data_IF_558055162608
#
_entry.id   IF_558055162608
#
_cell.length_a   1.000
_cell.length_b   1.000
_cell.length_c   1.000
_cell.angle_alpha   90.00
_cell.angle_beta   90.00
_cell.angle_gamma   90.00
#
_symmetry.space_group_name_H-M   'P 1'
#
loop_
_entity.id
_entity.type
_entity.pdbx_description
1 polymer ?
#
# COMPACT_ATOMS: atom_id res chain seq x y z
N UNK A 1 -1.99 -17.01 48.90
CA UNK A 1 -2.77 -15.99 48.27
C UNK A 1 -1.77 -15.94 47.14
N UNK A 2 -1.94 -16.00 45.67
CA UNK A 2 -1.66 -16.06 44.51
C UNK A 2 -1.77 -14.65 44.06
N UNK A 3 -0.50 -14.02 43.71
CA UNK A 3 -0.79 -12.48 43.14
C UNK A 3 -1.79 -12.55 42.03
N UNK A 4 -3.32 -11.49 42.21
CA UNK A 4 -4.17 -11.38 41.05
C UNK A 4 -3.99 -10.85 39.76
N UNK A 5 -2.80 -10.56 39.42
CA UNK A 5 -1.89 -10.64 38.37
C UNK A 5 -2.31 -11.61 37.36
N UNK A 6 -2.35 -12.61 37.76
CA UNK A 6 -2.37 -14.05 36.74
C UNK A 6 -3.42 -14.21 35.78
N UNK A 7 -4.63 -13.70 36.12
CA UNK A 7 -6.07 -13.67 35.11
C UNK A 7 -5.94 -12.68 34.38
N UNK A 8 -5.50 -11.96 33.77
CA UNK A 8 -5.39 -10.81 32.69
C UNK A 8 -5.08 -11.95 31.36
N UNK A 9 -5.84 -11.92 30.24
CA UNK A 9 -5.86 -13.01 29.24
C UNK A 9 -4.44 -12.26 28.38
N UNK A 10 -4.07 -11.07 28.59
CA UNK A 10 -3.35 -9.86 28.26
C UNK A 10 -1.55 -10.09 28.87
N UNK A 11 -1.70 -10.48 29.98
CA UNK A 11 -0.50 -10.91 30.39
C UNK A 11 0.45 -11.82 30.21
N UNK A 12 -0.51 -12.62 29.53
CA UNK A 12 -0.23 -14.24 29.07
C UNK A 12 0.23 -14.19 28.01
N UNK A 13 -0.14 -13.49 26.88
CA UNK A 13 0.02 -12.61 25.98
C UNK A 13 1.20 -12.46 25.61
N UNK A 14 1.77 -11.43 26.25
CA UNK A 14 3.06 -10.51 26.47
C UNK A 14 3.96 -11.34 26.83
N UNK A 15 3.20 -11.70 27.49
CA UNK A 15 4.47 -13.22 28.33
C UNK A 15 5.07 -14.05 27.15
N UNK A 16 4.40 -14.55 26.62
CA UNK A 16 4.66 -15.68 25.37
C UNK A 16 5.14 -14.69 23.67
N UNK A 17 4.21 -13.42 23.52
CA UNK A 17 5.44 -12.76 22.70
C UNK A 17 7.00 -12.44 22.97
N UNK A 18 7.07 -11.61 24.70
CA UNK A 18 8.55 -11.80 24.71
C UNK A 18 8.95 -13.29 24.55
N UNK A 19 8.83 -14.07 25.07
CA UNK A 19 9.27 -15.56 25.52
C UNK A 19 9.99 -16.48 23.74
N UNK A 20 8.57 -15.58 22.12
CA UNK A 20 9.16 -15.60 21.69
C UNK A 20 10.55 -14.59 21.03
N UNK A 21 10.39 -13.72 21.66
CA UNK A 21 11.07 -12.40 20.96
C UNK A 21 12.81 -12.73 21.60
N UNK A 22 12.67 -13.78 22.82
CA UNK A 22 13.92 -14.00 23.51
C UNK A 22 14.30 -15.68 22.84
N UNK A 23 13.61 -16.21 22.64
CA UNK A 23 13.63 -17.13 21.78
C UNK A 23 14.49 -16.92 20.46
N UNK A 24 13.86 -15.93 19.64
CA UNK A 24 14.62 -15.72 18.37
C UNK A 24 16.07 -14.87 18.83
N UNK A 25 16.06 -14.49 19.10
CA UNK A 25 17.05 -13.45 19.89
C UNK A 25 18.12 -14.46 20.76
N UNK A 26 18.49 -15.40 20.91
CA UNK A 26 18.89 -16.36 21.56
C UNK A 26 19.91 -17.69 20.49
N UNK A 27 18.94 -17.18 19.30
CA UNK A 27 19.69 -17.95 17.99
C UNK A 27 20.97 -17.46 17.62
N UNK A 28 21.92 -18.36 17.59
CA UNK A 28 23.14 -17.67 16.79
C UNK A 28 23.27 -17.12 15.69
N UNK A 29 23.49 -16.01 15.08
CA UNK A 29 23.73 -15.62 13.83
C UNK A 29 23.85 -16.03 12.46
N UNK A 30 25.00 -17.57 13.11
CA UNK A 30 25.64 -18.65 12.20
C UNK A 30 25.44 -19.51 12.52
N UNK A 31 24.11 -20.06 13.38
CA UNK A 31 23.31 -21.27 13.29
C UNK A 31 23.21 -21.85 12.51
N UNK A 32 22.81 -21.38 11.48
CA UNK A 32 21.77 -22.58 10.37
C UNK A 32 20.49 -22.72 10.34
N UNK A 33 20.31 -22.18 11.64
CA UNK A 33 19.00 -23.20 12.00
C UNK A 33 18.13 -22.26 11.84
N UNK A 34 17.17 -22.52 10.65
CA UNK A 34 16.04 -22.17 10.30
C UNK A 34 14.64 -21.95 11.45
N UNK A 35 14.47 -21.04 11.91
CA UNK A 35 13.12 -20.78 12.79
C UNK A 35 12.00 -20.51 12.34
N UNK A 36 11.22 -21.69 12.07
CA UNK A 36 9.57 -21.43 11.38
C UNK A 36 9.12 -20.59 11.92
N UNK A 37 9.27 -19.57 11.84
CA UNK A 37 8.07 -18.35 12.36
C UNK A 37 7.24 -18.60 10.74
N UNK A 38 6.03 -19.01 10.67
CA UNK A 38 5.01 -18.92 9.57
C UNK A 38 5.30 -18.06 8.55
N UNK A 39 6.35 -18.73 7.71
CA UNK A 39 6.26 -18.01 6.55
C UNK A 39 5.27 -17.58 5.46
N UNK A 40 4.90 -16.33 5.37
CA UNK A 40 4.24 -15.59 4.46
C UNK A 40 5.23 -16.57 2.69
N UNK A 41 4.52 -17.01 1.79
CA UNK A 41 4.96 -17.34 0.72
C UNK A 41 6.27 -16.31 0.55
N UNK A 42 7.17 -16.49 -0.35
CA UNK A 42 8.27 -16.20 -0.98
C UNK A 42 8.42 -15.92 -2.59
N UNK A 43 8.93 -15.51 -2.94
CA UNK A 43 8.68 -15.67 -4.79
C UNK A 43 10.09 -16.26 -4.91
N UNK A 44 9.61 -16.92 -6.30
CA UNK A 44 10.87 -17.69 -7.08
C UNK A 44 12.10 -16.66 -7.28
N UNK A 45 13.07 -16.85 -7.45
CA UNK A 45 14.41 -16.03 -8.38
C UNK A 45 14.54 -15.98 -10.13
N UNK A 46 15.01 -14.87 -10.22
CA UNK A 46 15.07 -14.40 -11.73
C UNK A 46 15.48 -14.96 -12.62
N UNK A 47 15.75 -14.04 -13.97
CA UNK A 47 16.20 -13.12 -14.42
C UNK A 47 15.95 -12.22 -15.12
N UNK A 48 16.28 -11.04 -15.52
CA UNK A 48 16.64 -9.89 -16.40
C UNK A 48 15.34 -9.07 -16.48
N UNK A 49 15.68 -7.65 -17.08
CA UNK A 49 14.29 -6.72 -17.22
C UNK A 49 13.97 -6.98 -18.43
N UNK A 50 12.93 -7.73 -18.22
CA UNK A 50 11.67 -7.57 -19.61
C UNK A 50 10.67 -6.43 -18.44
N UNK A 51 9.98 -6.24 -19.90
CA UNK A 51 8.46 -5.03 -19.36
C UNK A 51 7.79 -5.69 -18.64
N UNK A 52 7.70 -5.08 -17.37
CA UNK A 52 6.78 -5.59 -16.44
C UNK A 52 5.65 -5.20 -17.05
N UNK A 53 4.79 -6.73 -17.73
CA UNK A 53 3.30 -7.05 -17.60
C UNK A 53 2.68 -6.62 -16.31
N UNK A 54 2.06 -5.76 -16.16
CA UNK A 54 1.48 -5.97 -14.21
C UNK A 54 0.86 -6.85 -14.87
N UNK A 55 0.76 -8.27 -14.00
CA UNK A 55 -0.01 -8.62 -13.21
C UNK A 55 -1.27 -8.67 -12.72
N UNK A 56 -2.58 -8.87 -13.47
CA UNK A 56 -3.77 -7.88 -12.39
C UNK A 56 -3.89 -8.99 -11.36
N UNK A 57 -3.47 -9.87 -11.26
CA UNK A 57 -3.69 -10.59 -9.85
C UNK A 57 -2.62 -10.18 -8.90
N UNK A 58 -3.22 -8.90 -8.21
CA UNK A 58 -2.48 -8.29 -7.15
C UNK A 58 -3.24 -9.39 -5.94
N UNK A 59 -2.70 -10.32 -5.74
CA UNK A 59 -3.00 -11.09 -4.33
C UNK A 59 -2.99 -10.09 -2.59
N UNK A 60 -4.05 -9.44 -2.67
CA UNK A 60 -4.08 -9.00 -1.69
C UNK A 60 -3.66 -9.73 -0.17
N UNK A 61 -2.68 -9.71 0.48
CA UNK A 61 -2.09 -10.12 1.50
C UNK A 61 -3.04 -10.02 2.37
N UNK A 62 -3.89 -10.95 3.50
CA UNK A 62 -4.66 -11.00 4.11
C UNK A 62 -4.23 -10.95 5.31
N UNK A 63 -4.43 -9.35 6.20
CA UNK A 63 -4.06 -9.68 7.74
C UNK A 63 -5.44 -10.16 8.55
N UNK A 64 -4.42 -11.43 9.24
CA UNK A 64 -5.72 -12.18 10.14
C UNK A 64 -6.34 -11.26 11.10
N UNK A 65 -7.72 -11.21 11.22
CA UNK A 65 -8.56 -10.48 11.24
C UNK A 65 -8.57 -10.84 13.32
N UNK A 66 -8.09 -11.59 13.53
CA UNK A 66 -7.99 -12.05 15.55
C UNK A 66 -7.34 -10.66 16.21
N UNK A 67 -8.07 -10.91 17.22
CA UNK A 67 -7.39 -9.81 18.29
C UNK A 67 -6.11 -10.56 19.19
N UNK A 68 -5.18 -10.84 18.31
CA UNK A 68 -3.62 -11.27 18.92
C UNK A 68 -2.48 -10.39 18.62
N UNK A 69 -1.68 -10.83 18.89
CA UNK A 69 -0.36 -10.09 19.21
C UNK A 69 0.00 -10.31 17.55
N UNK A 70 0.47 -9.24 17.01
CA UNK A 70 1.22 -8.75 15.65
C UNK A 70 2.79 -8.93 16.01
N UNK A 71 3.48 -9.94 15.66
CA UNK A 71 4.89 -9.67 15.44
C UNK A 71 5.67 -9.34 13.94
N UNK A 72 6.39 -8.27 13.83
CA UNK A 72 6.94 -8.55 12.43
C UNK A 72 8.51 -8.83 12.98
N UNK A 73 9.23 -9.42 12.19
CA UNK A 73 10.98 -9.95 12.32
C UNK A 73 11.95 -9.20 11.49
N UNK A 74 12.88 -8.18 11.31
CA UNK A 74 13.55 -8.03 10.51
C UNK A 74 14.75 -8.94 10.70
N UNK A 75 14.63 -9.39 9.10
CA UNK A 75 15.87 -9.99 8.72
C UNK A 75 17.08 -9.00 8.74
N UNK A 76 18.39 -9.71 9.47
CA UNK A 76 19.37 -8.95 9.68
C UNK A 76 20.27 -8.21 8.39
N UNK A 77 20.28 -6.95 8.02
CA UNK A 77 21.22 -7.03 6.83
C UNK A 77 22.51 -7.80 7.51
N UNK A 78 23.36 -8.08 6.41
CA UNK A 78 24.16 -8.76 6.59
C UNK A 78 25.63 -8.44 7.74
N UNK A 79 25.38 -8.73 9.00
CA UNK A 79 26.36 -8.10 10.18
C UNK A 79 25.91 -7.50 11.09
N UNK A 80 24.57 -7.14 11.00
CA UNK A 80 23.82 -6.92 12.10
C UNK A 80 22.67 -7.68 12.71
N UNK A 81 22.64 -7.88 14.39
CA UNK A 81 21.92 -8.73 15.10
C UNK A 81 20.50 -8.15 14.51
N UNK A 82 19.26 -9.07 14.91
CA UNK A 82 18.32 -9.14 14.62
C UNK A 82 17.42 -8.26 15.24
N UNK A 83 16.78 -7.55 14.86
CA UNK A 83 15.28 -6.54 15.29
C UNK A 83 13.94 -7.43 15.61
N UNK A 84 13.03 -7.05 16.78
CA UNK A 84 12.12 -7.91 16.87
C UNK A 84 11.18 -6.72 17.17
N UNK A 85 9.87 -6.46 16.19
CA UNK A 85 9.23 -5.37 16.31
C UNK A 85 7.61 -6.07 16.41
N UNK A 86 7.19 -5.96 18.14
CA UNK A 86 6.14 -6.39 18.40
C UNK A 86 5.15 -5.56 18.66
N UNK A 87 3.83 -5.73 17.74
CA UNK A 87 2.96 -4.73 18.16
C UNK A 87 1.59 -5.15 19.01
N UNK A 88 1.93 -4.73 20.68
CA UNK A 88 0.93 -5.10 21.62
C UNK A 88 -0.71 -4.63 21.25
N UNK A 89 -1.50 -5.91 21.64
CA UNK A 89 -2.86 -5.51 21.79
C UNK A 89 -3.24 -4.88 23.35
N UNK A 90 -4.32 -4.08 23.63
CA UNK A 90 -5.65 -4.46 22.64
C UNK A 90 -5.38 -2.73 22.10
N UNK A 91 -4.98 -2.04 21.99
CA UNK A 91 -5.08 -0.72 21.14
C UNK A 91 -4.24 -0.22 20.11
N UNK A 92 -3.43 -0.96 19.58
CA UNK A 92 -2.86 -1.30 18.81
C UNK A 92 -2.16 0.07 18.25
N UNK A 93 -1.85 0.77 19.27
CA UNK A 93 -0.98 1.82 19.65
C UNK A 93 0.45 1.79 19.69
N UNK A 94 0.59 1.13 20.20
CA UNK A 94 1.85 0.69 21.30
C UNK A 94 2.96 -0.51 20.43
N UNK A 95 4.10 -0.33 20.08
CA UNK A 95 4.92 -1.15 19.34
C UNK A 95 5.88 -1.34 20.44
N UNK A 96 7.12 -2.27 20.53
CA UNK A 96 7.63 -2.52 21.29
C UNK A 96 9.02 -3.63 19.86
N UNK A 97 9.98 -2.55 20.17
CA UNK A 97 11.05 -2.88 19.19
C UNK A 97 12.32 -3.27 20.45
N UNK A 98 12.68 -4.60 20.26
CA UNK A 98 13.60 -5.29 20.87
C UNK A 98 14.91 -5.74 20.04
N UNK A 99 15.60 -5.30 20.44
CA UNK A 99 17.33 -5.74 19.67
C UNK A 99 18.54 -6.12 20.64
N UNK A 100 19.04 -6.21 19.97
CA UNK A 100 20.73 -6.57 20.67
C UNK A 100 21.65 -5.53 20.36
N UNK A 101 22.76 -5.00 21.50
CA UNK A 101 23.73 -3.90 21.09
C UNK A 101 24.72 -4.37 22.44
N UNK A 102 25.80 -4.65 22.33
CA UNK A 102 26.98 -5.06 23.04
C UNK A 102 26.72 -6.36 23.12
N UNK A 103 25.85 -7.45 23.53
CA UNK A 103 25.62 -8.60 23.37
C UNK A 103 24.50 -8.55 24.38
N UNK A 104 23.84 -7.40 24.92
CA UNK A 104 22.56 -7.17 25.72
C UNK A 104 21.33 -6.79 24.96
N UNK A 105 20.71 -7.66 25.47
CA UNK A 105 19.00 -7.27 25.02
C UNK A 105 18.43 -6.18 25.38
N UNK A 106 18.34 -5.04 24.67
CA UNK A 106 17.70 -3.73 25.03
C UNK A 106 16.33 -3.63 24.58
N UNK A 107 15.52 -3.00 24.85
CA UNK A 107 13.82 -3.11 24.46
C UNK A 107 13.74 -1.72 24.40
N UNK A 108 12.63 -1.13 23.80
CA UNK A 108 12.01 -0.04 23.71
C UNK A 108 10.64 0.32 23.34
N UNK A 109 9.63 0.81 24.21
CA UNK A 109 8.16 1.04 23.72
C UNK A 109 8.25 2.43 23.09
N UNK A 110 8.06 1.91 21.40
CA UNK A 110 7.20 3.33 20.55
C UNK A 110 5.99 3.61 20.82
N UNK A 111 5.84 4.66 21.20
CA UNK A 111 4.32 5.44 21.38
C UNK A 111 3.66 6.73 20.21
N UNK A 112 2.75 7.01 19.84
CA UNK A 112 2.13 7.90 19.21
C UNK A 112 2.47 9.28 19.06
N UNK A 113 2.93 9.29 20.42
CA UNK A 113 3.18 10.50 21.23
C UNK A 113 3.45 10.75 22.88
N UNK A 114 4.40 11.24 23.08
CA UNK A 114 4.87 11.54 24.35
C UNK A 114 5.42 12.81 24.41
N UNK A 115 4.88 14.07 24.43
CA UNK A 115 5.53 15.63 24.42
C UNK A 115 6.28 15.96 23.20
N UNK A 116 5.96 15.61 22.09
CA UNK A 116 5.85 16.60 20.80
C UNK A 116 7.42 16.15 20.22
N UNK A 117 7.90 15.05 20.61
CA UNK A 117 9.09 14.00 20.00
C UNK A 117 8.53 12.77 19.89
N UNK A 118 7.80 12.08 18.63
CA UNK A 118 7.32 11.34 18.37
C UNK A 118 8.41 9.74 18.11
N UNK A 119 8.45 9.11 18.97
CA UNK A 119 9.42 8.22 19.13
C UNK A 119 8.72 7.24 18.71
N UNK A 120 7.27 7.50 18.22
CA UNK A 120 6.92 6.16 17.73
C UNK A 120 6.36 6.57 16.32
N UNK A 121 5.13 5.56 15.77
CA UNK A 121 3.97 5.71 14.78
C UNK A 121 3.35 5.96 15.03
N UNK A 122 2.82 7.40 14.06
CA UNK A 122 1.70 8.63 14.22
C UNK A 122 0.58 7.26 13.94
N UNK A 123 0.01 6.52 13.34
CA UNK A 123 -0.94 6.27 12.99
C UNK A 123 -1.57 5.29 14.12
N UNK A 124 -3.40 5.48 14.20
CA UNK A 124 -4.03 5.23 15.33
C UNK A 124 -4.27 3.62 14.57
N UNK A 125 -4.53 2.46 15.41
CA UNK A 125 -4.68 1.31 14.73
C UNK A 125 -3.66 0.65 13.76
N UNK A 126 -2.43 0.48 13.87
CA UNK A 126 -1.24 0.28 13.42
C UNK A 126 -0.84 -1.52 13.51
N UNK A 127 -0.94 -2.06 12.41
CA UNK A 127 -0.24 -3.03 12.16
C UNK A 127 1.09 -3.45 11.93
N UNK A 128 2.13 -4.12 12.45
CA UNK A 128 3.83 -4.08 11.35
C UNK A 128 3.37 -5.53 11.04
N UNK A 129 3.65 -5.57 9.53
CA UNK A 129 3.79 -6.13 8.65
C UNK A 129 5.31 -6.77 8.45
N UNK A 130 6.31 -5.54 7.84
CA UNK A 130 7.34 -5.96 7.34
C UNK A 130 8.44 -5.18 8.41
N UNK A 131 9.53 -5.86 8.16
CA UNK A 131 10.16 -4.67 9.27
C UNK A 131 11.92 -4.97 8.43
N UNK A 132 12.49 -4.09 7.71
CA UNK A 132 13.66 -4.29 7.36
C UNK A 132 14.93 -3.71 8.09
N UNK A 133 15.98 -4.01 7.92
CA UNK A 133 17.06 -3.57 8.98
C UNK A 133 18.65 -2.71 7.40
N UNK A 134 18.63 -1.67 8.03
CA UNK A 134 19.98 -0.91 6.91
C UNK A 134 20.80 -0.20 7.91
N UNK A 135 21.57 0.39 7.16
CA UNK A 135 22.51 1.50 7.65
C UNK A 135 22.58 2.83 7.05
N UNK A 136 22.30 3.79 8.26
CA UNK A 136 22.27 4.94 7.49
C UNK A 136 23.83 5.52 6.98
N UNK A 137 24.06 6.59 6.25
CA UNK A 137 25.57 6.85 5.22
C UNK A 137 26.45 6.67 6.59
N UNK A 138 26.02 7.88 7.79
CA UNK A 138 26.82 7.71 8.82
C UNK A 138 27.52 6.22 9.45
N UNK A 139 26.85 5.68 9.23
CA UNK A 139 26.94 4.02 9.97
C UNK A 139 25.82 3.59 10.74
N UNK A 140 24.92 4.40 11.54
CA UNK A 140 24.31 4.22 12.37
C UNK A 140 23.00 3.31 11.60
N UNK A 141 22.58 2.36 12.70
CA UNK A 141 21.85 1.18 12.22
C UNK A 141 20.39 2.19 12.19
N UNK A 142 19.80 1.40 10.64
CA UNK A 142 18.09 2.23 10.43
C UNK A 142 17.21 0.73 10.37
N UNK A 143 16.14 0.83 10.60
CA UNK A 143 14.99 0.51 10.34
C UNK A 143 13.86 0.98 9.19
N UNK A 144 13.34 0.62 8.76
CA UNK A 144 12.27 0.56 7.96
C UNK A 144 11.01 -0.66 8.24
N UNK A 145 9.83 0.30 9.21
CA UNK A 145 9.44 -0.42 9.88
C UNK A 145 7.04 -0.59 8.87
N UNK A 146 7.24 -0.94 7.54
CA UNK A 146 6.25 -1.31 7.37
C UNK A 146 4.56 -1.77 7.93
N UNK A 147 3.66 -0.29 8.15
CA UNK A 147 2.85 -1.15 8.85
C UNK A 147 1.20 -0.59 7.91
N UNK A 148 0.32 -1.13 8.35
CA UNK A 148 -1.12 -0.71 8.18
C UNK A 148 -1.34 0.34 9.01
N UNK A 149 -1.60 1.52 8.48
CA UNK A 149 -2.54 2.64 9.31
C UNK A 149 -4.07 2.73 9.44
N UNK A 150 -4.53 1.10 8.86
CA UNK A 150 -6.31 1.06 8.69
C UNK A 150 -6.65 -0.34 9.04
N UNK A 151 -5.83 -0.80 10.18
CA UNK A 151 -5.84 -2.49 10.27
C UNK A 151 -6.66 -2.83 10.82
N UNK A 152 -8.01 -2.11 11.23
CA UNK A 152 -9.29 -2.87 12.03
C UNK A 152 -10.02 -1.58 10.97
N UNK A 153 -10.13 -0.95 9.98
CA UNK A 153 -10.87 0.03 8.81
C UNK A 153 -11.57 -0.49 8.13
N UNK A 154 -11.36 0.22 6.78
CA UNK A 154 -12.20 -0.30 5.28
C UNK A 154 -12.03 -1.32 4.77
N UNK A 155 -11.90 -2.35 5.45
CA UNK A 155 -11.58 -3.51 5.39
C UNK A 155 -10.76 -4.18 4.12
N UNK A 156 -9.24 -3.07 4.07
CA UNK A 156 -8.70 -2.97 2.85
C UNK A 156 -6.84 -1.97 4.00
N UNK A 157 -5.87 -2.73 3.59
CA UNK A 157 -4.58 -2.35 4.44
C UNK A 157 -4.37 -0.83 3.70
N UNK A 158 -3.87 0.01 4.53
CA UNK A 158 -3.43 1.49 4.09
C UNK A 158 -2.51 1.37 4.32
N UNK A 159 -1.11 1.06 3.81
CA UNK A 159 0.49 0.61 3.74
C UNK A 159 1.09 2.03 4.15
N UNK A 160 1.77 1.97 5.08
CA UNK A 160 2.88 3.34 5.14
C UNK A 160 3.79 2.44 5.88
N UNK A 161 5.11 3.48 5.94
CA UNK A 161 6.60 3.33 6.21
C UNK A 161 7.11 4.42 7.10
N UNK A 162 7.70 3.98 8.43
CA UNK A 162 9.00 4.78 9.32
C UNK A 162 9.95 4.13 8.79
N UNK A 163 10.46 5.26 9.02
CA UNK A 163 12.34 4.55 9.00
C UNK A 163 12.43 5.47 10.46
N UNK A 164 13.19 4.54 11.26
CA UNK A 164 13.56 4.86 12.74
C UNK A 164 15.44 4.69 12.65
N UNK A 165 16.02 5.48 13.31
CA UNK A 165 17.64 5.47 13.21
C UNK A 165 17.72 4.89 14.76
N UNK A 166 18.72 4.30 14.99
CA UNK A 166 19.44 4.30 16.61
C UNK A 166 20.28 5.29 17.02
N UNK A 167 19.92 5.91 17.57
CA UNK A 167 20.55 7.25 18.27
C UNK A 167 20.91 7.23 20.30
N UNK A 168 22.22 6.50 19.76
CA UNK A 168 22.78 5.77 21.42
C UNK A 168 21.98 4.42 21.35
N UNK A 169 21.32 4.47 22.69
CA UNK A 169 20.57 3.47 23.42
C UNK A 169 18.71 3.58 22.58
N UNK A 170 18.59 4.33 21.79
CA UNK A 170 17.11 4.98 21.34
C UNK A 170 17.26 5.09 19.80
N UNK A 171 15.79 3.84 19.73
CA UNK A 171 15.29 4.19 18.40
C UNK A 171 14.13 5.77 18.31
N UNK A 172 14.80 6.33 17.07
CA UNK A 172 13.99 7.59 16.97
C UNK A 172 13.20 7.31 15.50
N UNK A 173 11.88 8.05 15.65
CA UNK A 173 11.83 8.14 13.94
C UNK A 173 12.29 9.23 13.25
N UNK A 174 13.00 8.94 11.90
CA UNK A 174 13.65 10.18 11.11
C UNK A 174 13.25 10.50 10.36
N UNK A 175 11.77 9.63 9.80
CA UNK A 175 10.90 9.93 8.92
C UNK A 175 9.79 9.16 8.39
N UNK A 176 8.61 9.23 8.55
CA UNK A 176 7.20 8.52 8.29
C UNK A 176 6.33 8.89 7.12
N UNK A 177 6.05 8.23 6.53
CA UNK A 177 5.36 8.45 5.39
C UNK A 177 3.63 8.83 5.58
N UNK A 178 3.54 8.95 7.01
CA UNK A 178 2.10 9.45 7.15
C UNK A 178 2.10 10.61 7.20
N UNK A 179 3.43 11.69 7.13
CA UNK A 179 3.32 12.58 7.49
C UNK A 179 3.61 13.78 5.63
N UNK A 180 3.88 12.48 4.73
CA UNK A 180 3.93 12.53 3.23
C UNK A 180 2.65 13.17 2.12
N UNK A 181 2.44 14.37 2.04
CA UNK A 181 1.09 14.25 1.13
C UNK A 181 0.87 13.35 0.27
N UNK A 182 2.13 13.27 -0.83
CA UNK A 182 2.32 12.85 -1.54
C UNK A 182 1.71 11.12 -1.81
N UNK A 183 2.15 10.85 -0.44
CA UNK A 183 1.86 9.05 -0.48
C UNK A 183 0.81 8.27 -0.77
N UNK A 184 1.05 7.73 -1.90
CA UNK A 184 -0.06 6.77 -2.28
C UNK A 184 -0.02 5.48 -1.74
N UNK A 185 -1.05 5.67 -0.72
CA UNK A 185 -0.98 4.22 -0.03
C UNK A 185 -1.97 3.23 0.20
N UNK A 186 -3.29 3.84 -0.15
CA UNK A 186 -4.54 3.67 -0.27
C UNK A 186 -4.30 1.62 -0.45
N UNK A 187 -4.83 1.07 -0.46
CA UNK A 187 -5.28 -0.88 -0.86
C UNK A 187 -3.78 -1.03 -1.06
N UNK A 188 -2.69 -1.06 -0.87
CA UNK A 188 -1.52 -1.10 -1.54
C UNK A 188 -0.71 -1.99 -0.22
N UNK A 189 0.63 -1.58 -0.97
CA UNK A 189 1.61 -2.79 -0.34
C UNK A 189 3.53 -1.80 -0.78
N UNK A 190 4.38 -2.19 0.03
CA UNK A 190 5.56 -1.88 0.13
C UNK A 190 6.49 -2.95 -0.18
N UNK A 191 7.16 -2.60 -1.08
CA UNK A 191 8.44 -3.61 -1.67
C UNK A 191 9.40 -2.97 -1.59
N UNK A 192 11.01 -3.22 -1.32
CA UNK A 192 12.32 -3.26 -1.07
C UNK A 192 12.99 -4.18 -2.26
N UNK A 193 13.13 -3.32 -3.69
CA UNK A 193 13.18 -4.10 -4.77
C UNK A 193 14.37 -4.91 -4.34
N UNK A 194 15.50 -4.16 -3.79
CA UNK A 194 16.96 -4.52 -3.49
C UNK A 194 17.16 -5.22 -2.31
N UNK A 195 16.19 -5.16 -1.28
CA UNK A 195 16.37 -6.23 -0.01
C UNK A 195 17.05 -5.24 0.77
N UNK A 196 16.91 -3.80 0.69
CA UNK A 196 17.22 -2.91 1.41
C UNK A 196 16.54 -2.05 1.37
N UNK A 197 16.73 -0.65 2.41
CA UNK A 197 16.45 0.76 2.74
C UNK A 197 16.62 1.45 1.16
N UNK A 198 17.58 1.41 0.34
CA UNK A 198 18.19 2.45 -0.19
C UNK A 198 17.06 2.43 -1.72
N UNK A 199 15.92 1.90 -1.39
CA UNK A 199 14.51 1.99 -2.79
C UNK A 199 13.66 1.15 -1.71
N UNK A 200 12.62 1.68 -2.30
CA UNK A 200 11.12 1.25 -2.12
C UNK A 200 10.47 1.30 -3.18
N UNK A 201 9.16 0.42 -3.59
CA UNK A 201 8.36 0.82 -4.96
C UNK A 201 6.93 0.63 -3.77
N UNK A 202 6.15 1.80 -3.50
CA UNK A 202 4.62 1.58 -3.76
C UNK A 202 3.52 1.08 -4.51
N UNK A 203 2.78 -0.16 -4.37
CA UNK A 203 2.09 0.00 -5.49
C UNK A 203 0.85 0.35 -4.53
N UNK A 204 -0.78 1.06 -4.94
CA UNK A 204 -1.75 1.02 -4.42
C UNK A 204 -2.51 1.31 -5.44
N UNK A 205 -4.10 1.81 -4.48
CA UNK A 205 -5.55 2.49 -5.48
C UNK A 205 -5.76 3.81 -5.48
N UNK A 206 -6.09 3.99 -6.12
CA UNK A 206 -7.09 5.63 -5.70
C UNK A 206 -7.84 5.65 -5.47
N UNK A 207 -8.50 4.80 -4.23
CA UNK A 207 -10.07 4.56 -3.59
C UNK A 207 -10.01 5.98 -2.53
N UNK A 208 -8.90 6.31 -1.58
CA UNK A 208 -8.41 7.96 -1.14
C UNK A 208 -8.71 8.67 -2.14
N UNK A 209 -9.91 9.72 -2.19
CA UNK A 209 -9.53 10.84 -2.85
C UNK A 209 -8.50 11.31 -2.54
N UNK A 210 -8.23 12.39 -3.97
CA UNK A 210 -7.35 14.04 -3.77
C UNK A 210 -5.82 13.77 -3.82
N UNK A 211 -5.59 12.29 -4.60
CA UNK A 211 -3.91 11.76 -5.06
C UNK A 211 -3.44 12.58 -6.51
N UNK A 212 -4.37 12.92 -6.91
CA UNK A 212 -4.19 13.37 -8.28
C UNK A 212 -5.33 14.52 -9.02
N UNK A 213 -5.20 15.23 -10.12
CA UNK A 213 -6.42 15.57 -10.89
C UNK A 213 -7.30 15.05 -11.08
N UNK A 214 -7.30 13.92 -11.62
CA UNK A 214 -8.41 13.24 -11.97
C UNK A 214 -9.01 12.47 -10.96
N UNK A 215 -9.15 12.42 -9.33
CA UNK A 215 -9.47 12.12 -8.26
C UNK A 215 -11.20 12.04 -8.81
N UNK A 216 -11.34 13.53 -9.16
CA UNK A 216 -12.83 13.66 -9.22
C UNK A 216 -13.64 13.05 -10.92
N UNK A 217 -12.96 12.47 -11.31
CA UNK A 217 -13.21 12.28 -12.77
C UNK A 217 -14.81 11.33 -12.65
N UNK A 218 -13.92 10.18 -11.51
CA UNK A 218 -15.07 9.03 -11.33
C UNK A 218 -15.30 9.05 -10.02
N UNK A 219 -16.20 8.26 -9.18
CA UNK A 219 -16.40 7.97 -7.86
C UNK A 219 -16.17 6.80 -7.73
N UNK A 220 -14.43 6.53 -7.14
CA UNK A 220 -14.02 5.16 -7.20
C UNK A 220 -14.37 4.78 -5.96
N UNK A 221 -15.42 4.00 -5.68
CA UNK A 221 -16.00 2.98 -4.34
C UNK A 221 -14.74 1.73 -4.23
N UNK A 222 -14.96 1.85 -2.67
CA UNK A 222 -14.31 0.82 -2.21
C UNK A 222 -14.15 -0.48 -2.62
N UNK A 223 -15.19 -0.98 -3.36
CA UNK A 223 -15.41 -2.47 -3.91
C UNK A 223 -15.71 -2.28 -5.27
N UNK A 224 -15.20 -1.16 -5.82
CA UNK A 224 -15.40 -0.88 -7.36
C UNK A 224 -14.47 -0.81 -8.12
N UNK A 225 -13.97 -0.39 -9.12
CA UNK A 225 -12.90 -0.18 -9.97
C UNK A 225 -12.24 0.86 -9.58
N UNK A 226 -10.42 0.90 -9.53
CA UNK A 226 -9.51 1.81 -9.33
C UNK A 226 -8.65 1.92 -10.23
N UNK A 227 -7.77 3.18 -10.15
CA UNK A 227 -7.16 3.04 -10.90
C UNK A 227 -5.78 2.86 -10.15
N UNK A 228 -4.69 2.25 -10.60
CA UNK A 228 -3.93 1.39 -10.07
C UNK A 228 -2.02 2.14 -10.21
N UNK A 229 -1.39 2.11 -8.90
CA UNK A 229 -0.42 3.21 -9.08
C UNK A 229 1.21 2.37 -8.60
N UNK A 230 2.01 2.99 -8.80
CA UNK A 230 3.24 2.37 -8.81
C UNK A 230 3.97 3.53 -8.42
N UNK A 231 4.75 3.92 -7.43
CA UNK A 231 5.60 4.85 -6.93
C UNK A 231 6.53 4.32 -6.12
N UNK A 232 7.72 4.95 -6.98
CA UNK A 232 9.52 4.62 -7.05
C UNK A 232 9.92 5.81 -5.66
N UNK A 233 10.38 5.11 -4.82
CA UNK A 233 11.27 6.34 -3.98
C UNK A 233 12.44 5.67 -3.41
N UNK A 234 13.49 6.97 -3.43
CA UNK A 234 14.86 6.65 -2.73
C UNK A 234 15.06 7.23 -2.10
N UNK A 235 15.99 6.52 -0.88
CA UNK A 235 16.16 7.28 0.76
C UNK A 235 17.47 8.18 -0.01
N UNK A 236 17.43 9.73 0.62
CA UNK A 236 18.61 10.26 0.58
C UNK A 236 18.47 10.88 1.45
N UNK A 237 19.49 10.57 2.67
CA UNK A 237 19.69 10.91 3.69
C UNK A 237 18.95 10.41 4.33
N UNK A 238 17.98 11.08 5.36
CA UNK A 238 17.22 10.47 6.03
C UNK A 238 15.85 10.95 5.96
N UNK A 239 15.37 10.65 4.92
CA UNK A 239 14.00 10.85 3.79
C UNK A 239 14.02 10.09 2.41
N UNK A 240 13.01 9.15 2.48
CA UNK A 240 13.17 8.72 0.62
C UNK A 240 11.54 9.99 0.32
N UNK A 241 12.48 9.87 -0.97
CA UNK A 241 12.11 11.27 -2.10
C UNK A 241 11.35 10.27 -3.23
N UNK A 242 10.61 10.69 -3.80
CA UNK A 242 9.60 9.92 -4.93
C UNK A 242 10.59 10.54 -6.17
N UNK A 243 11.23 9.53 -7.02
CA UNK A 243 11.61 9.53 -7.97
C UNK A 243 10.92 9.07 -9.34
N UNK A 244 9.92 8.73 -9.18
CA UNK A 244 9.12 8.12 -9.81
C UNK A 244 7.44 7.88 -9.38
N UNK A 245 6.79 8.14 -10.62
CA UNK A 245 5.20 8.00 -9.91
C UNK A 245 4.32 7.98 -11.26
N UNK A 246 3.76 6.75 -11.55
CA UNK A 246 3.15 5.84 -12.72
C UNK A 246 1.81 5.41 -12.03
N UNK A 247 0.80 5.37 -13.40
CA UNK A 247 -0.61 4.80 -13.12
C UNK A 247 -0.42 3.71 -14.06
N UNK A 248 -0.97 2.79 -13.46
CA UNK A 248 -0.82 1.47 -14.46
C UNK A 248 -1.33 1.39 -15.45
N UNK A 249 -1.24 1.65 -16.50
CA UNK A 249 -1.91 0.98 -18.11
C UNK A 249 -3.07 -0.25 -17.69
N UNK A 250 -4.62 0.50 -17.82
CA UNK A 250 -5.35 -0.48 -17.70
C UNK A 250 -7.06 0.25 -18.27
N UNK A 251 -7.48 -0.32 -18.91
CA UNK A 251 -9.03 -0.22 -19.32
C UNK A 251 -9.59 0.81 -18.42
N UNK A 252 -9.93 0.86 -17.41
CA UNK A 252 -10.05 1.73 -16.09
C UNK A 252 -9.51 3.13 -16.04
N UNK A 253 -8.07 3.01 -16.06
CA UNK A 253 -7.33 4.17 -16.27
C UNK A 253 -7.37 4.79 -17.45
N UNK A 254 -7.34 4.51 -18.88
CA UNK A 254 -7.56 4.91 -20.21
C UNK A 254 -9.16 5.47 -19.96
N UNK A 255 -10.17 5.04 -19.05
CA UNK A 255 -11.71 5.53 -19.33
C UNK A 255 -11.33 6.91 -18.34
N UNK A 256 -10.57 6.82 -17.24
CA UNK A 256 -10.86 8.18 -16.58
C UNK A 256 -10.19 9.17 -16.90
N UNK A 257 -8.66 8.81 -17.69
CA UNK A 257 -7.93 9.97 -18.28
C UNK A 257 -8.60 10.50 -19.53
N UNK A 258 -9.66 9.62 -20.43
CA UNK A 258 -10.54 9.93 -21.62
C UNK A 258 -11.49 10.65 -21.20
N UNK A 259 -12.42 10.88 -19.99
CA UNK A 259 -13.52 11.36 -19.36
C UNK A 259 -12.95 13.04 -19.13
N UNK A 260 -11.93 12.61 -18.35
CA UNK A 260 -10.83 14.16 -17.84
C UNK A 260 -10.64 14.89 -18.91
N UNK A 261 -9.88 14.57 -19.76
CA UNK A 261 -9.48 15.68 -21.39
C UNK A 261 -10.97 15.58 -22.22
N UNK A 262 -11.83 14.79 -22.32
CA UNK A 262 -13.08 14.94 -23.03
C UNK A 262 -13.40 16.35 -22.08
N UNK A 263 -14.18 16.54 -20.86
CA UNK A 263 -14.27 17.34 -20.10
C UNK A 263 -13.66 18.46 -20.37
N UNK A 264 -12.64 18.77 -20.53
CA UNK A 264 -11.53 19.57 -20.61
C UNK A 264 -11.81 20.38 -22.02
N UNK A 265 -12.26 19.80 -22.69
CA UNK A 265 -12.45 20.73 -24.04
C UNK A 265 -11.29 19.67 -25.31
N UNK A 266 -10.06 18.97 -24.99
CA UNK A 266 -9.05 18.58 -25.44
C UNK A 266 -9.21 17.56 -26.77
N UNK A 267 -9.62 17.98 -27.94
CA UNK A 267 -9.95 16.83 -29.02
C UNK A 267 -9.10 16.36 -29.32
N UNK A 268 -7.99 16.76 -29.37
CA UNK A 268 -6.27 15.92 -29.58
C UNK A 268 -5.78 14.89 -28.71
N UNK A 269 -5.74 15.17 -27.33
CA UNK A 269 -5.66 14.27 -26.36
C UNK A 269 -6.99 13.21 -26.08
N UNK A 270 -8.23 13.66 -26.53
CA UNK A 270 -9.56 12.77 -26.94
C UNK A 270 -9.10 11.93 -27.32
N UNK A 271 -9.01 12.09 -28.47
CA UNK A 271 -8.78 11.45 -29.67
C UNK A 271 -7.63 10.37 -29.54
N UNK A 272 -6.72 10.83 -28.92
CA UNK A 272 -5.14 9.93 -28.64
C UNK A 272 -5.85 8.59 -28.08
N UNK A 273 -6.72 8.47 -27.07
CA UNK A 273 -7.38 7.76 -26.17
C UNK A 273 -8.36 6.72 -26.50
N UNK A 274 -8.48 6.89 -27.85
CA UNK A 274 -9.36 5.93 -28.79
C UNK A 274 -9.14 5.54 -30.10
N UNK A 275 -9.81 3.94 -30.52
CA UNK A 275 -9.61 3.38 -31.61
C UNK A 275 -9.77 3.98 -33.04
N UNK A 276 -10.95 4.99 -32.75
CA UNK A 276 -11.53 5.69 -33.94
C UNK A 276 -11.95 7.16 -33.34
N UNK A 277 -11.51 8.56 -34.48
CA UNK A 277 -11.80 9.34 -34.03
C UNK A 277 -13.71 9.79 -33.74
N UNK A 278 -14.34 9.17 -34.01
CA UNK A 278 -16.11 9.25 -33.91
C UNK A 278 -16.93 8.76 -32.56
N UNK A 279 -16.07 7.90 -31.91
CA UNK A 279 -15.99 7.42 -30.58
C UNK A 279 -15.69 8.55 -29.52
N UNK A 280 -15.26 9.83 -29.95
CA UNK A 280 -14.94 11.00 -29.32
C UNK A 280 -16.54 12.18 -29.70
N UNK A 281 -16.79 11.84 -30.51
CA UNK A 281 -18.56 12.54 -30.69
C UNK A 281 -19.47 11.73 -30.53
N UNK A 282 -19.64 10.67 -29.99
CA UNK A 282 -20.51 9.61 -29.63
C UNK A 282 -20.23 9.48 -28.15
N UNK A 283 -19.43 9.94 -27.55
CA UNK A 283 -19.23 9.54 -26.11
C UNK A 283 -20.02 11.25 -25.61
N UNK A 284 -19.89 12.49 -26.43
CA UNK A 284 -20.48 13.54 -26.23
C UNK A 284 -21.89 13.58 -26.53
N UNK A 285 -22.49 12.94 -27.30
CA UNK A 285 -23.66 12.36 -27.62
C UNK A 285 -24.38 11.44 -26.44
N UNK A 286 -23.54 10.99 -25.35
CA UNK A 286 -23.80 10.19 -24.35
C UNK A 286 -23.49 11.21 -23.11
N UNK A 287 -23.12 12.76 -23.20
CA UNK A 287 -23.13 13.65 -22.32
C UNK A 287 -21.91 13.10 -20.89
N UNK A 288 -21.07 12.10 -21.66
CA UNK A 288 -19.85 11.80 -20.69
C UNK A 288 -18.96 12.57 -20.56
N UNK A 289 -18.97 14.28 -21.56
CA UNK A 289 -18.18 14.90 -21.49
C UNK A 289 -18.12 16.15 -19.90
N UNK A 290 -19.65 15.87 -19.43
CA UNK A 290 -19.60 16.43 -18.26
C UNK A 290 -19.46 15.47 -17.13
N UNK A 291 -18.46 15.03 -16.67
CA UNK A 291 -17.75 14.04 -15.85
C UNK A 291 -17.64 14.76 -14.95
N UNK A 292 -16.86 15.05 -14.90
CA UNK A 292 -16.39 16.21 -13.48
C UNK A 292 -17.51 16.26 -12.63
N UNK A 293 -17.46 15.94 -11.46
CA UNK A 293 -18.83 16.60 -10.48
C UNK A 293 -19.99 15.84 -11.01
N UNK A 294 -20.30 15.02 -11.72
CA UNK A 294 -21.49 13.98 -11.67
C UNK A 294 -21.41 12.83 -10.83
N UNK A 295 -20.50 12.46 -10.26
CA UNK A 295 -20.26 11.22 -9.28
C UNK A 295 -20.95 9.50 -9.69
N UNK A 296 -20.47 9.59 -11.40
CA UNK A 296 -20.76 8.47 -12.36
C UNK A 296 -20.39 7.33 -11.45
N UNK A 297 -21.45 6.49 -11.22
CA UNK A 297 -21.39 5.16 -10.54
C UNK A 297 -20.57 4.46 -11.89
N UNK A 298 -19.84 3.23 -11.57
CA UNK A 298 -19.21 2.46 -11.85
C UNK A 298 -19.36 1.08 -11.91
N UNK A 299 -19.33 -0.17 -12.83
CA UNK A 299 -19.68 -1.21 -12.42
C UNK A 299 -19.09 -1.65 -13.13
N UNK A 300 -18.39 -3.36 -12.67
CA UNK A 300 -17.99 -4.24 -13.48
C UNK A 300 -18.52 -5.63 -12.84
N UNK A 301 -18.60 -6.98 -13.77
CA UNK A 301 -19.18 -7.68 -12.59
C UNK A 301 -18.52 -8.64 -12.03
N UNK A 302 -16.75 -8.42 -12.54
CA UNK A 302 -15.66 -9.28 -11.59
C UNK A 302 -15.18 -8.23 -10.88
N UNK A 303 -15.14 -6.85 -10.61
CA UNK A 303 -14.76 -6.07 -9.62
C UNK A 303 -13.05 -5.64 -10.01
N UNK A 304 -12.16 -6.38 -10.38
CA UNK A 304 -10.83 -6.51 -10.09
C UNK A 304 -10.23 -6.52 -11.45
N UNK A 305 -10.89 -6.96 -12.65
CA UNK A 305 -10.94 -7.06 -14.10
C UNK A 305 -10.87 -6.17 -14.85
N UNK A 306 -12.05 -5.36 -14.45
CA UNK A 306 -12.52 -4.31 -15.26
C UNK A 306 -12.89 -3.85 -16.48
N UNK A 307 -12.57 -3.90 -17.51
CA UNK A 307 -12.94 -3.26 -18.81
C UNK A 307 -11.41 -4.25 -19.77
N UNK A 308 -11.28 -5.55 -19.30
CA UNK A 308 -10.57 -6.51 -19.83
C UNK A 308 -11.33 -7.18 -20.85
N UNK A 309 -11.95 -8.05 -20.39
CA UNK A 309 -12.92 -9.14 -21.34
C UNK A 309 -14.55 -8.55 -21.53
N UNK A 310 -14.51 -7.59 -20.39
CA UNK A 310 -16.23 -6.98 -20.46
C UNK A 310 -16.10 -5.42 -20.42
N UNK A 311 -16.97 -4.96 -20.78
CA UNK A 311 -17.05 -3.62 -20.89
C UNK A 311 -17.39 -3.14 -19.48
N UNK A 312 -16.73 -1.80 -19.29
CA UNK A 312 -16.53 -0.95 -18.15
C UNK A 312 -18.44 -0.43 -18.51
N UNK A 313 -19.18 -0.67 -17.00
CA UNK A 313 -20.46 0.10 -17.47
C UNK A 313 -20.52 1.29 -16.38
N UNK A 314 -21.26 2.34 -17.16
CA UNK A 314 -21.30 3.69 -16.26
C UNK A 314 -22.54 4.33 -16.56
N UNK A 315 -23.27 4.05 -14.87
CA UNK A 315 -24.84 4.70 -14.98
C UNK A 315 -24.67 6.25 -14.45
N UNK A 316 -25.28 7.45 -14.78
CA UNK A 316 -25.30 8.15 -14.48
C UNK A 316 -26.39 8.16 -12.82
N UNK A 317 -26.05 8.90 -12.03
CA UNK A 317 -26.56 9.17 -10.67
C UNK A 317 -28.20 9.09 -11.47
N UNK A 318 -29.10 7.90 -10.62
CA UNK A 318 -30.83 7.78 -11.08
C UNK A 318 -31.70 8.79 -11.04
N UNK A 319 -30.99 10.09 -10.86
CA UNK A 319 -31.94 11.44 -10.65
C UNK A 319 -32.32 11.92 -11.95
N UNK A 320 -31.13 11.95 -13.36
CA UNK A 320 -31.10 12.45 -14.38
C UNK A 320 -31.90 11.85 -15.67
N UNK A 321 -31.83 10.17 -15.58
CA UNK A 321 -32.90 9.08 -16.72
C UNK A 321 -32.09 9.24 -17.29
N UNK A 322 -30.98 9.54 -18.00
CA UNK A 322 -30.08 9.12 -18.82
C UNK A 322 -29.58 7.72 -18.61
N UNK A 323 -29.74 6.97 -19.78
CA UNK A 323 -29.18 5.48 -20.12
C UNK A 323 -27.61 5.22 -19.74
N UNK A 324 -27.97 4.14 -18.99
CA UNK A 324 -25.93 3.64 -18.79
C UNK A 324 -25.76 3.30 -19.97
N UNK A 325 -24.60 3.29 -19.89
CA UNK A 325 -23.44 3.03 -21.39
C UNK A 325 -22.29 2.17 -21.10
N UNK A 326 -22.08 1.25 -21.40
CA UNK A 326 -21.30 0.09 -21.95
C UNK A 326 -19.56 1.14 -22.67
N UNK A 327 -18.92 1.25 -22.41
CA UNK A 327 -17.36 1.42 -23.18
C UNK A 327 -16.52 -0.53 -22.58
N UNK A 328 -16.24 -0.03 -24.09
CA UNK A 328 -15.34 -1.34 -24.46
C UNK A 328 -13.95 -1.07 -24.14
N UNK A 329 -12.76 -1.90 -24.52
CA UNK A 329 -11.23 -1.29 -24.44
C UNK A 329 -10.58 -2.71 -25.61
N UNK A 330 -9.49 -2.25 -26.34
CA UNK A 330 -8.88 -2.79 -27.05
C UNK A 330 -7.36 -2.58 -26.81
N UNK A 331 -6.56 -3.21 -26.38
CA UNK A 331 -5.13 -3.31 -26.05
C UNK A 331 -3.96 -3.01 -27.47
N UNK A 332 -3.79 -1.86 -28.14
CA UNK A 332 -2.68 -2.06 -28.98
C UNK A 332 -1.57 -1.42 -28.75
N UNK A 333 -0.37 -2.10 -29.16
CA UNK A 333 1.46 -1.67 -28.69
C UNK A 333 1.08 -1.02 -27.37
N UNK A 334 0.58 -2.19 -26.63
CA UNK A 334 0.90 -1.58 -24.79
C UNK A 334 0.31 -0.79 -24.22
N UNK A 335 -1.04 -0.40 -24.93
CA UNK A 335 -1.54 0.79 -24.96
C UNK A 335 -3.36 0.24 -24.55
N UNK A 336 -3.99 0.65 -23.91
CA UNK A 336 -5.48 0.27 -23.64
C UNK A 336 -6.20 1.70 -24.89
N UNK A 337 -7.18 1.40 -25.67
CA UNK A 337 -8.18 1.89 -26.46
C UNK A 337 -9.40 1.90 -26.05
N UNK A 338 -9.87 3.07 -26.33
CA UNK A 338 -11.79 2.95 -26.42
C UNK A 338 -11.88 2.64 -27.67
N UNK A 339 -12.67 1.33 -28.00
CA UNK A 339 -12.62 0.19 -28.80
C UNK A 339 -14.17 0.62 -29.56
N UNK A 340 -15.31 1.05 -28.98
CA UNK A 340 -17.00 0.94 -28.60
C UNK A 340 -17.66 1.76 -27.44
N UNK A 341 -18.25 2.31 -27.59
CA UNK A 341 -19.44 3.29 -26.70
C UNK A 341 -20.74 3.09 -27.23
N UNK A 342 -22.07 2.39 -26.64
CA UNK A 342 -22.99 2.30 -26.96
C UNK A 342 -23.54 2.40 -25.35
N UNK A 343 -25.27 2.16 -25.83
CA UNK A 343 -25.84 1.73 -24.52
C UNK A 343 -25.85 0.64 -23.88
N UNK A 344 -25.93 1.07 -22.77
CA UNK A 344 -26.18 -0.75 -21.88
C UNK A 344 -27.08 -1.07 -21.74
N UNK A 345 -27.94 -2.20 -22.32
CA UNK A 345 -29.08 -2.87 -22.55
C UNK A 345 -29.31 -3.72 -21.62
N UNK A 346 -28.41 -3.89 -20.66
CA UNK A 346 -28.40 -5.09 -19.35
C UNK A 346 -29.24 -5.31 -18.08
#
# INVERSE_FOLDING_TARGET
>A
MAPRWYQSPLAVFVVVALAVAVLVLAVPPDSGTEVDVARLPTPAEGPAMASVSPDPTYERRQVPRGGGVASAIAEGAKGLDPVVVVTLAPNLTQHTVIWKQDGESRSQLLTPEDNGEATGLLALNTVVWHVLQGKAPDGQRELGIVYDASAFGSGSPTARLALLRLEGDEWRVVWDSAEIEEWRGSHGDVEFPNGDLSELVVRSDSWMDGYDELSDVLHESNSGPHRYFVDTWILEGDKYVRQGAETVVAPYATLVKFLHVLSAGDEVSSSAQVMEAELVTRARDFGMDDAPGRHWLVRCDDGFTCGIDEPIRFSPSRARGEPPVAVYFEERDGLWLISDIRPDDS
#
